data_IF_113299220037
#
_entry.id   IF_113299220037
#
_cell.length_a   1.000
_cell.length_b   1.000
_cell.length_c   1.000
_cell.angle_alpha   90.00
_cell.angle_beta   90.00
_cell.angle_gamma   90.00
#
_symmetry.space_group_name_H-M   'P 1'
#
loop_
_entity.id
_entity.type
_entity.pdbx_description
1 polymer ?
#
# COMPACT_ATOMS: atom_id res chain seq x y z
N UNK A 1 -23.77 2.68 -2.17
CA UNK A 1 -22.61 2.79 -1.12
C UNK A 1 -21.69 4.38 -0.45
N UNK A 2 -21.69 4.19 0.78
CA UNK A 2 -21.34 5.42 1.46
C UNK A 2 -20.02 5.87 1.37
N UNK A 3 -19.80 6.48 0.67
CA UNK A 3 -18.22 7.24 0.62
C UNK A 3 -17.51 7.15 1.63
N UNK A 4 -16.11 6.23 1.20
CA UNK A 4 -15.16 5.80 2.78
C UNK A 4 -14.11 6.95 2.35
N UNK A 5 -13.40 7.26 3.29
CA UNK A 5 -11.92 7.23 3.46
C UNK A 5 -11.48 6.11 3.20
N UNK A 6 -10.30 5.52 2.31
CA UNK A 6 -9.47 4.93 2.31
C UNK A 6 -8.15 5.00 3.48
N UNK A 7 -7.64 3.59 4.13
CA UNK A 7 -6.46 3.88 4.81
C UNK A 7 -5.16 4.32 4.03
N UNK A 8 -4.15 4.80 4.91
CA UNK A 8 -2.70 4.68 3.62
C UNK A 8 -2.48 3.27 3.22
N UNK A 9 -1.67 3.49 2.07
CA UNK A 9 -1.43 2.08 1.18
C UNK A 9 -0.57 1.54 1.81
N UNK A 10 -0.11 0.24 1.64
CA UNK A 10 0.91 -0.95 1.45
C UNK A 10 1.21 -0.98 0.24
N UNK A 11 2.48 -1.30 0.21
CA UNK A 11 3.65 -2.56 -0.35
C UNK A 11 3.33 -3.55 -0.34
N UNK A 12 2.83 -4.45 -0.80
CA UNK A 12 2.78 -6.05 -0.88
C UNK A 12 4.39 -6.56 -1.39
N UNK A 13 4.89 -7.15 -0.87
CA UNK A 13 6.11 -7.96 -1.64
C UNK A 13 5.97 -9.35 -1.90
N UNK A 14 6.53 -9.89 -2.63
CA UNK A 14 6.56 -11.65 -2.34
C UNK A 14 7.92 -11.71 -1.26
N UNK A 15 7.36 -12.75 -0.95
CA UNK A 15 8.48 -13.03 0.74
C UNK A 15 9.84 -13.54 -0.24
N UNK A 16 10.15 -13.54 -0.98
CA UNK A 16 11.76 -13.70 -1.70
C UNK A 16 12.34 -12.00 -1.90
N UNK A 17 11.35 -10.99 -2.31
CA UNK A 17 11.85 -9.54 -2.89
C UNK A 17 12.76 -9.07 -1.62
N UNK A 18 14.13 -8.84 -2.58
CA UNK A 18 15.66 -8.14 -1.74
C UNK A 18 14.69 -6.62 -1.63
N UNK A 19 13.61 -6.06 -1.77
CA UNK A 19 13.34 -4.93 -1.38
C UNK A 19 12.36 -4.97 -0.32
N UNK A 20 11.90 -6.26 0.18
CA UNK A 20 11.19 -6.22 1.37
C UNK A 20 12.16 -6.11 2.60
N UNK A 21 12.19 -4.87 3.25
CA UNK A 21 12.99 -4.26 4.04
C UNK A 21 13.65 -5.38 5.43
N UNK A 22 14.77 -5.46 5.47
CA UNK A 22 15.35 -6.47 7.02
C UNK A 22 14.46 -6.93 7.75
N UNK A 23 13.11 -5.79 7.94
CA UNK A 23 12.64 -6.17 8.96
C UNK A 23 11.37 -7.50 8.48
N UNK A 24 11.60 -8.44 8.87
CA UNK A 24 10.24 -9.51 9.32
C UNK A 24 8.99 -8.99 9.35
N UNK A 25 8.40 -9.07 8.48
CA UNK A 25 6.95 -8.44 8.75
C UNK A 25 6.17 -9.43 8.25
N UNK A 26 5.13 -9.72 9.14
CA UNK A 26 4.08 -10.26 9.35
C UNK A 26 3.98 -11.22 7.94
N UNK A 27 4.31 -12.68 7.14
CA UNK A 27 3.62 -13.01 6.37
C UNK A 27 2.64 -13.42 6.09
N UNK A 28 1.53 -12.47 5.20
CA UNK A 28 -0.09 -13.15 5.24
C UNK A 28 -0.30 -13.75 4.01
N UNK A 29 -1.09 -14.99 4.01
CA UNK A 29 -1.72 -15.10 2.68
C UNK A 29 -2.32 -14.23 2.04
N UNK A 30 -1.97 -14.09 0.52
CA UNK A 30 -2.05 -13.06 -0.08
C UNK A 30 -3.75 -12.31 -0.27
N UNK A 31 -4.44 -13.49 -0.41
CA UNK A 31 -5.84 -12.96 -0.25
C UNK A 31 -6.65 -12.40 1.02
N UNK A 32 -5.63 -12.94 2.18
CA UNK A 32 -6.05 -12.01 3.38
C UNK A 32 -5.11 -10.63 3.62
N UNK A 33 -4.10 -10.59 2.74
CA UNK A 33 -3.52 -8.84 2.70
C UNK A 33 -4.53 -8.29 1.76
N UNK A 34 -4.94 -8.48 0.44
CA UNK A 34 -5.80 -8.06 -0.26
C UNK A 34 -7.08 -7.60 0.72
N UNK A 35 -7.52 -8.74 1.52
CA UNK A 35 -9.05 -8.03 1.82
C UNK A 35 -8.30 -7.30 3.14
N UNK A 36 -7.71 -7.50 3.90
CA UNK A 36 -7.60 -6.13 4.62
C UNK A 36 -6.37 -5.29 4.47
N UNK A 37 -5.97 -4.68 3.11
CA UNK A 37 -5.18 -3.79 2.77
C UNK A 37 -5.45 -3.48 1.15
N UNK A 38 -6.61 -2.96 1.45
CA UNK A 38 -7.38 -2.58 -0.34
C UNK A 38 -7.06 -1.55 -0.81
N UNK A 39 -6.47 -0.81 -0.09
CA UNK A 39 -5.25 0.13 -0.72
C UNK A 39 -3.81 0.07 -0.39
N UNK A 40 -3.45 -1.27 -1.80
CA UNK A 40 -1.91 -1.51 -2.07
C UNK A 40 -1.62 -1.30 -3.45
N UNK A 41 -0.29 -1.05 -3.40
CA UNK A 41 0.74 -1.72 -4.74
C UNK A 41 1.44 -3.03 -4.41
N UNK A 42 1.64 -3.98 -5.53
CA UNK A 42 2.47 -5.00 -5.74
C UNK A 42 3.85 -4.21 -6.34
N UNK A 43 4.97 -4.61 -5.06
CA UNK A 43 6.61 -4.62 -5.38
C UNK A 43 6.95 -5.23 -6.91
N UNK A 44 6.10 -5.61 -7.73
CA UNK A 44 6.21 -6.14 -9.28
C UNK A 44 7.41 -7.21 -9.02
N UNK A 45 7.77 -8.12 -7.43
CA UNK A 45 8.44 -9.15 -8.38
C UNK A 45 7.81 -10.20 -8.03
N UNK A 46 7.69 -10.43 -9.30
CA UNK A 46 6.64 -11.29 -9.60
C UNK A 46 5.00 -11.30 -10.11
N UNK A 47 4.43 -12.38 -10.23
CA UNK A 47 2.83 -12.41 -10.57
C UNK A 47 2.21 -12.50 -8.76
N UNK A 48 1.56 -11.34 -8.48
CA UNK A 48 0.75 -11.14 -7.59
C UNK A 48 -0.24 -12.61 -7.54
N UNK A 49 -1.02 -13.17 -8.68
CA UNK A 49 -1.64 -14.35 -8.75
C UNK A 49 -1.05 -15.76 -8.34
N UNK A 50 0.00 -15.61 -8.75
CA UNK A 50 0.97 -16.46 -8.07
C UNK A 50 1.85 -17.44 -6.98
N UNK A 51 1.71 -15.41 -5.91
CA UNK A 51 1.88 -15.82 -5.10
C UNK A 51 1.42 -15.66 -3.69
N UNK A 52 1.31 -17.05 -3.27
CA UNK A 52 0.41 -17.67 -1.97
C UNK A 52 0.42 -17.15 -0.80
N UNK A 53 1.81 -16.44 0.05
CA UNK A 53 1.53 -15.21 0.77
C UNK A 53 2.39 -14.20 0.47
N UNK A 54 2.01 -12.68 1.25
CA UNK A 54 2.77 -11.56 0.96
C UNK A 54 3.38 -10.81 1.87
N UNK A 55 4.61 -10.20 1.76
CA UNK A 55 5.34 -9.53 2.92
C UNK A 55 4.33 -8.46 2.72
N UNK A 56 3.53 -7.56 4.36
CA UNK A 56 2.92 -6.47 3.98
C UNK A 56 3.78 -4.95 4.62
N UNK A 57 4.29 -4.04 3.89
CA UNK A 57 4.98 -2.86 3.98
C UNK A 57 4.39 -1.75 4.23
N UNK A 58 4.59 -0.97 5.65
CA UNK A 58 4.21 0.13 5.08
C UNK A 58 4.56 0.82 3.87
N UNK A 59 4.08 1.87 3.22
CA UNK A 59 4.34 2.58 2.66
C UNK A 59 5.04 4.19 3.03
N UNK A 60 6.44 4.22 3.47
CA UNK A 60 6.73 5.45 3.76
C UNK A 60 6.47 6.52 2.63
N UNK A 61 5.91 7.27 3.03
CA UNK A 61 5.13 8.60 2.23
C UNK A 61 6.38 9.88 1.75
N UNK A 62 7.14 9.68 3.10
CA UNK A 62 8.24 10.85 2.86
C UNK A 62 8.03 12.11 2.47
N UNK A 63 8.34 12.92 1.71
CA UNK A 63 8.04 14.25 1.59
C UNK A 63 7.07 14.25 0.22
N UNK A 64 6.54 12.75 -0.39
CA UNK A 64 5.70 12.88 -1.55
C UNK A 64 4.30 13.79 -1.65
N UNK A 65 4.34 14.49 -2.30
CA UNK A 65 3.48 15.58 -2.70
C UNK A 65 2.19 14.21 -3.27
N UNK A 66 0.99 14.27 -2.83
CA UNK A 66 -0.27 13.84 -3.70
C UNK A 66 -0.22 13.57 -5.17
N UNK A 67 0.12 13.05 -5.88
CA UNK A 67 -0.36 13.20 -7.08
C UNK A 67 -1.63 12.08 -7.35
N UNK A 68 -2.75 12.41 -8.23
CA UNK A 68 -3.84 11.41 -8.25
C UNK A 68 -3.53 10.65 -9.11
N UNK A 69 -3.92 9.73 -9.35
CA UNK A 69 -3.73 8.41 -10.10
C UNK A 69 -5.33 8.57 -10.52
N UNK A 70 -5.11 9.21 -12.63
CA UNK A 70 -6.14 8.93 -13.81
C UNK A 70 -6.65 7.92 -13.68
N UNK A 71 -7.40 6.93 -13.35
CA UNK A 71 -8.22 5.78 -12.95
C UNK A 71 -9.76 5.68 -12.66
N UNK A 72 -9.86 4.22 -12.50
CA UNK A 72 -11.15 4.03 -11.86
C UNK A 72 -11.00 3.83 -10.20
N UNK A 73 -10.60 4.64 -9.02
CA UNK A 73 -10.40 4.25 -7.69
C UNK A 73 -11.89 3.35 -7.69
N UNK A 74 -11.94 2.50 -6.17
CA UNK A 74 -13.23 2.12 -5.72
C UNK A 74 -14.20 2.63 -5.95
N UNK A 75 -15.47 2.71 -6.10
CA UNK A 75 -17.02 3.91 -6.56
C UNK A 75 -16.85 4.29 -5.35
N UNK A 76 -17.03 3.80 -4.17
CA UNK A 76 -17.01 4.01 -3.09
C UNK A 76 -15.72 5.24 -1.99
N UNK A 77 -14.75 5.41 -3.26
CA UNK A 77 -14.04 6.32 -2.60
C UNK A 77 -13.97 8.22 -2.75
N UNK A 78 -13.90 8.23 -1.31
CA UNK A 78 -14.23 9.70 -1.45
C UNK A 78 -13.54 10.46 -1.99
N UNK A 79 -12.29 10.26 -2.52
CA UNK A 79 -11.31 11.15 -3.07
C UNK A 79 -10.51 10.06 -4.07
N UNK A 80 -9.65 10.41 -4.62
CA UNK A 80 -8.59 9.33 -5.56
C UNK A 80 -7.45 9.19 -5.13
N UNK A 81 -7.33 7.66 -5.65
CA UNK A 81 -5.92 6.98 -4.78
C UNK A 81 -4.98 7.47 -5.42
N UNK A 82 -3.67 7.89 -4.41
CA UNK A 82 -2.52 8.23 -5.02
C UNK A 82 -1.92 7.18 -6.17
N UNK A 83 -0.93 8.22 -6.99
CA UNK A 83 -0.45 7.48 -7.99
C UNK A 83 0.15 6.66 -8.15
N UNK A 84 0.93 6.86 -7.18
CA UNK A 84 2.76 6.09 -6.06
C UNK A 84 2.09 5.18 -5.20
N UNK A 85 1.19 5.26 -4.48
CA UNK A 85 1.47 5.02 -3.02
C UNK A 85 -0.09 4.15 -3.09
N UNK A 86 -1.14 4.36 -4.00
CA UNK A 86 -2.55 4.04 -4.28
C UNK A 86 -3.18 3.54 -3.39
N UNK A 87 -3.12 4.40 -1.92
CA UNK A 87 -3.98 4.70 -0.97
C UNK A 87 -4.17 6.07 -1.03
N UNK A 88 -5.17 7.11 0.25
CA UNK A 88 -5.29 8.44 0.50
C UNK A 88 -4.24 8.40 1.41
N UNK A 89 -3.34 9.44 1.17
CA UNK A 89 -2.12 10.15 2.14
C UNK A 89 -3.24 10.36 3.10
N UNK A 90 -2.77 8.89 4.63
CA UNK A 90 -2.98 9.58 5.76
C UNK A 90 -2.54 11.01 5.98
N UNK A 91 -2.75 11.45 7.35
CA UNK A 91 -2.14 12.82 7.51
C UNK A 91 -0.57 12.69 7.63
N UNK A 92 0.26 13.60 6.98
CA UNK A 92 1.37 13.58 7.20
C UNK A 92 2.47 13.42 8.02
N UNK A 93 2.46 12.15 8.34
CA UNK A 93 3.51 11.97 9.70
C UNK A 93 5.08 12.07 8.97
N UNK A 94 5.08 13.55 8.74
CA UNK A 94 6.69 14.07 8.71
C UNK A 94 7.14 13.50 9.62
N UNK A 95 8.21 12.27 9.24
CA UNK A 95 9.27 12.21 10.06
C UNK A 95 10.11 13.04 10.61
N UNK A 96 9.18 13.68 12.05
CA UNK A 96 10.10 14.12 12.73
C UNK A 96 11.55 13.36 13.17
N UNK A 97 12.92 13.92 12.29
CA UNK A 97 14.04 13.27 12.60
C UNK A 97 13.82 14.01 14.06
N UNK A 98 13.83 13.11 14.99
CA UNK A 98 14.23 13.40 16.37
C UNK A 98 15.52 13.32 16.62
N UNK A 99 15.89 14.09 16.81
CA UNK A 99 17.16 15.15 17.44
C UNK A 99 18.71 14.10 17.22
#
# INVERSE_FOLDING_TARGET
MKPRDFPPGVVLHAPHCPDAGDGNKATLPTLKAIADYPSFRWCLCGNLDDTPHVVVEAIDYGLHLYEPAPGVPPRDAIRPLCKTCRGTHGPATSGVVAS
#
